data_IF_050827271345
#
_entry.id   IF_050827271345
#
_cell.length_a   1.000
_cell.length_b   1.000
_cell.length_c   1.000
_cell.angle_alpha   90.00
_cell.angle_beta   90.00
_cell.angle_gamma   90.00
#
_symmetry.space_group_name_H-M   'P 1'
#
loop_
_entity.id
_entity.type
_entity.pdbx_description
1 polymer ?
#
# COMPACT_ATOMS: atom_id res chain seq x y z
N UNK A 1 -21.17 4.09 -3.65
CA UNK A 1 -20.98 3.23 -2.67
C UNK A 1 -19.37 2.79 -2.78
N UNK A 2 -18.98 2.52 -1.40
CA UNK A 2 -17.47 2.54 -1.01
C UNK A 2 -16.91 0.81 -1.66
N UNK A 3 -15.39 1.05 -2.22
CA UNK A 3 -14.69 -0.20 -2.05
C UNK A 3 -13.42 0.65 -2.29
N UNK A 4 -12.36 1.16 -1.08
CA UNK A 4 -11.22 0.22 -0.92
C UNK A 4 -11.23 -0.18 0.59
N UNK A 5 -11.10 -1.37 0.96
CA UNK A 5 -10.11 -2.87 1.34
C UNK A 5 -10.01 -3.98 0.21
N UNK A 6 -9.23 -4.02 0.01
CA UNK A 6 -8.79 -5.20 -0.68
C UNK A 6 -8.11 -6.77 0.41
N UNK A 7 -8.80 -7.30 0.16
CA UNK A 7 -8.75 -8.65 1.09
C UNK A 7 -8.11 -9.75 0.86
N UNK A 8 -7.80 -9.98 -0.71
CA UNK A 8 -7.28 -11.11 -1.02
C UNK A 8 -6.06 -10.74 -2.18
N UNK A 9 -5.19 -11.79 -2.70
CA UNK A 9 -4.03 -10.86 -3.20
C UNK A 9 -4.80 -11.44 -5.04
N UNK A 10 -5.17 -11.62 -4.95
CA UNK A 10 -6.14 -11.83 -6.48
C UNK A 10 -6.84 -10.51 -7.10
N UNK A 11 -7.72 -9.97 -6.04
CA UNK A 11 -8.63 -9.27 -6.35
C UNK A 11 -7.37 -7.80 -5.94
N UNK A 12 -6.12 -7.73 -5.55
CA UNK A 12 -5.07 -6.93 -5.56
C UNK A 12 -4.80 -6.45 -6.81
N UNK A 13 -4.43 -7.85 -7.45
CA UNK A 13 -3.26 -8.21 -8.56
C UNK A 13 -4.14 -7.23 -9.84
N UNK A 14 -5.77 -7.34 -9.60
CA UNK A 14 -6.67 -7.44 -10.66
C UNK A 14 -6.52 -5.61 -10.20
N UNK A 15 -7.07 -5.42 -9.28
CA UNK A 15 -6.96 -3.58 -8.86
C UNK A 15 -5.79 -3.21 -9.59
N UNK A 16 -4.74 -3.66 -9.32
CA UNK A 16 -3.11 -3.03 -9.93
C UNK A 16 -3.65 -3.40 -11.21
N UNK A 17 -4.09 -4.26 -11.50
CA UNK A 17 -3.81 -3.72 -13.64
C UNK A 17 -4.53 -2.87 -13.81
N UNK A 18 -5.85 -2.71 -13.26
CA UNK A 18 -7.01 -1.84 -13.45
C UNK A 18 -6.44 -0.30 -13.51
N UNK A 19 -5.33 -0.09 -12.82
CA UNK A 19 -4.72 1.20 -12.18
C UNK A 19 -3.27 1.78 -13.16
N UNK A 20 -3.14 0.60 -14.42
CA UNK A 20 -2.49 1.28 -15.52
C UNK A 20 -3.68 1.86 -16.69
N UNK A 21 -4.81 1.82 -16.42
CA UNK A 21 -5.85 2.69 -17.34
C UNK A 21 -5.85 3.84 -16.89
N UNK A 22 -5.52 5.07 -17.57
CA UNK A 22 -5.41 6.76 -16.75
C UNK A 22 -7.04 6.84 -16.70
N UNK A 23 -7.78 6.62 -17.06
CA UNK A 23 -8.95 6.97 -16.50
C UNK A 23 -9.58 6.71 -14.79
N UNK A 24 -9.46 5.16 -14.44
CA UNK A 24 -9.33 4.84 -13.29
C UNK A 24 -8.24 5.01 -12.63
N UNK A 25 -7.22 4.73 -13.06
CA UNK A 25 -5.88 5.69 -11.94
C UNK A 25 -6.28 6.97 -11.71
N UNK A 26 -6.59 8.26 -12.17
CA UNK A 26 -7.31 9.52 -11.48
C UNK A 26 -8.33 9.67 -10.97
N UNK A 27 -9.59 8.34 -11.30
CA UNK A 27 -10.52 8.49 -10.82
C UNK A 27 -9.92 8.17 -8.78
N UNK A 28 -9.46 6.94 -9.10
CA UNK A 28 -8.81 5.98 -8.14
C UNK A 28 -8.00 7.23 -6.85
N UNK A 29 -7.51 8.24 -7.78
CA UNK A 29 -5.98 9.31 -7.04
C UNK A 29 -7.14 10.47 -6.86
N UNK A 30 -8.43 10.92 -7.19
CA UNK A 30 -9.04 11.55 -6.58
C UNK A 30 -9.62 11.33 -5.11
N UNK A 31 -10.10 9.53 -5.41
CA UNK A 31 -11.38 9.46 -3.92
C UNK A 31 -10.32 9.52 -2.84
N UNK A 32 -8.67 9.62 -2.96
CA UNK A 32 -8.03 8.72 -2.00
C UNK A 32 -7.08 10.38 -1.49
N UNK A 33 -7.04 11.43 -2.88
CA UNK A 33 -6.27 12.81 -2.24
C UNK A 33 -6.45 13.72 -1.14
N UNK A 34 -7.33 13.07 -0.13
CA UNK A 34 -7.83 13.74 0.85
C UNK A 34 -7.48 12.96 2.05
N UNK A 35 -7.20 11.90 1.93
CA UNK A 35 -5.89 11.36 3.07
C UNK A 35 -4.82 11.53 2.78
N UNK A 36 -3.99 12.15 2.09
CA UNK A 36 -2.87 12.72 2.04
C UNK A 36 -3.48 14.27 2.75
N UNK A 37 -3.26 14.30 3.92
CA UNK A 37 -2.67 15.35 4.87
C UNK A 37 -1.52 16.01 4.49
N UNK A 38 -1.38 17.39 4.65
CA UNK A 38 -0.22 18.21 3.99
C UNK A 38 0.84 17.76 5.75
N UNK A 39 0.59 16.58 6.11
CA UNK A 39 1.98 16.00 6.74
C UNK A 39 3.11 16.03 6.20
N UNK A 40 4.34 16.81 6.60
CA UNK A 40 5.54 17.00 5.80
C UNK A 40 6.47 15.44 6.04
N UNK A 41 6.07 14.52 5.80
CA UNK A 41 6.37 13.09 5.57
C UNK A 41 5.58 12.35 4.58
N UNK A 42 6.43 11.92 3.23
CA UNK A 42 6.11 10.75 2.50
C UNK A 42 5.62 9.67 2.80
N UNK A 43 6.82 9.23 3.86
CA UNK A 43 6.30 7.96 4.38
C UNK A 43 4.87 7.36 5.29
N UNK A 44 4.25 8.92 5.89
CA UNK A 44 3.50 8.80 7.13
C UNK A 44 2.23 8.57 5.47
N UNK A 45 2.20 9.71 4.36
CA UNK A 45 1.40 10.10 3.19
C UNK A 45 1.04 8.40 2.45
N UNK A 46 2.62 7.66 2.09
CA UNK A 46 2.61 6.67 1.71
C UNK A 46 1.77 5.47 2.43
N UNK A 47 2.08 5.23 3.92
CA UNK A 47 1.53 4.26 4.85
C UNK A 47 -0.29 4.16 4.84
N UNK A 48 -0.68 5.54 4.81
CA UNK A 48 -2.04 6.12 5.14
C UNK A 48 -2.84 5.65 3.50
N UNK A 49 -2.31 5.52 2.35
CA UNK A 49 -2.78 5.53 1.35
C UNK A 49 -2.34 4.07 1.45
N UNK A 50 -1.68 3.42 1.43
CA UNK A 50 -1.97 2.34 1.48
C UNK A 50 -2.21 1.20 2.22
N UNK A 51 -2.88 1.90 3.99
CA UNK A 51 -3.83 1.08 4.82
C UNK A 51 -4.96 0.81 4.18
N UNK A 52 -4.92 2.37 3.36
CA UNK A 52 -6.40 2.40 2.76
C UNK A 52 -6.73 0.98 1.30
N UNK A 53 -5.82 1.16 0.42
CA UNK A 53 -5.82 0.36 -0.55
C UNK A 53 -6.31 -1.09 -0.44
N UNK A 54 -5.31 -1.36 0.49
CA UNK A 54 -5.23 -3.42 0.82
C UNK A 54 -4.87 -3.28 2.40
N UNK A 55 -5.75 -4.60 2.99
CA UNK A 55 -5.02 -5.18 4.28
C UNK A 55 -3.81 -5.81 4.26
N UNK A 56 -3.05 -5.49 5.71
CA UNK A 56 -1.91 -5.92 5.62
C UNK A 56 -1.07 -7.49 5.24
N UNK A 57 -2.24 -8.21 5.22
CA UNK A 57 -2.05 -9.83 4.91
C UNK A 57 -2.14 -9.69 3.48
N UNK A 58 -2.47 -8.97 2.66
CA UNK A 58 -2.29 -8.84 1.17
C UNK A 58 -0.94 -8.62 1.19
N UNK A 59 -0.18 -7.41 1.54
CA UNK A 59 1.23 -6.65 1.38
C UNK A 59 2.30 -7.52 1.92
N UNK A 60 1.84 -8.61 3.46
CA UNK A 60 2.73 -9.49 4.14
C UNK A 60 2.93 -11.19 2.65
N UNK A 61 2.40 -11.10 1.73
CA UNK A 61 2.41 -11.55 0.56
C UNK A 61 3.68 -11.15 -0.91
N UNK A 62 4.32 -9.90 -0.67
CA UNK A 62 4.94 -9.27 -1.28
C UNK A 62 6.11 -9.28 -1.34
N UNK A 63 7.19 -8.77 -1.80
CA UNK A 63 8.72 -8.57 -1.94
C UNK A 63 8.95 -7.89 -2.45
N UNK A 64 10.19 -7.22 -2.61
CA UNK A 64 11.10 -5.91 -3.58
C UNK A 64 11.81 -6.98 -4.63
N UNK A 65 12.72 -8.19 -3.27
CA UNK A 65 13.52 -8.77 -4.17
C UNK A 65 13.57 -10.09 -4.89
N UNK A 66 11.58 -10.09 -4.44
CA UNK A 66 11.24 -11.86 -5.31
C UNK A 66 11.82 -13.00 -4.27
N UNK A 67 13.00 -12.82 -2.95
CA UNK A 67 13.28 -13.37 -2.11
C UNK A 67 12.64 -13.43 -0.99
N UNK A 68 11.85 -14.30 -0.76
CA UNK A 68 11.39 -14.87 0.81
C UNK A 68 12.44 -15.18 1.88
N UNK A 69 12.60 -14.32 2.53
CA UNK A 69 13.31 -14.88 3.46
C UNK A 69 12.72 -16.11 3.82
N UNK A 70 13.81 -17.06 3.79
CA UNK A 70 13.88 -18.44 4.10
C UNK A 70 12.99 -18.88 5.47
N UNK A 71 11.41 -19.10 5.55
CA UNK A 71 10.86 -19.46 6.85
C UNK A 71 9.95 -20.36 6.16
N UNK A 72 10.40 -21.78 6.60
CA UNK A 72 9.93 -23.15 6.17
C UNK A 72 9.02 -23.31 5.44
N UNK A 73 9.00 -24.05 3.94
CA UNK A 73 8.24 -24.34 3.31
C UNK A 73 7.56 -23.33 2.17
N UNK A 74 8.58 -23.02 1.26
CA UNK A 74 8.03 -22.71 -0.53
C UNK A 74 7.11 -21.44 -0.74
N UNK A 75 6.49 -20.25 0.30
CA UNK A 75 5.89 -19.16 0.34
C UNK A 75 6.63 -18.14 -0.99
N UNK A 76 6.92 -18.92 -2.01
CA UNK A 76 7.24 -17.58 -3.32
C UNK A 76 6.80 -16.31 -3.09
N UNK A 77 6.94 -15.38 -2.40
CA UNK A 77 6.78 -13.90 -2.26
C UNK A 77 6.64 -13.58 -3.91
N UNK A 78 5.27 -12.94 -4.28
CA UNK A 78 5.02 -11.78 -5.28
C UNK A 78 5.92 -10.66 -5.24
N UNK A 79 6.36 -10.59 -6.93
CA UNK A 79 7.60 -9.92 -6.78
C UNK A 79 6.93 -8.06 -6.93
N UNK A 80 7.51 -6.90 -6.82
CA UNK A 80 6.39 -5.47 -6.76
C UNK A 80 7.17 -5.39 -8.09
N UNK A 81 7.82 -5.74 -8.94
CA UNK A 81 7.94 -5.13 -10.56
C UNK A 81 6.62 -5.11 -11.17
N UNK A 82 6.13 -5.87 -10.98
CA UNK A 82 4.18 -6.12 -11.50
C UNK A 82 3.37 -5.02 -10.66
N UNK A 83 4.15 -4.00 -9.71
CA UNK A 83 3.15 -3.24 -9.02
C UNK A 83 2.85 -1.58 -9.37
N UNK A 84 3.24 -1.40 -10.76
CA UNK A 84 3.37 0.06 -11.59
C UNK A 84 2.46 0.55 -11.34
N UNK A 85 1.06 0.09 -11.51
CA UNK A 85 -0.49 0.36 -11.10
C UNK A 85 -0.56 1.15 -9.79
N UNK A 86 0.13 0.59 -9.06
CA UNK A 86 0.07 1.31 -7.46
C UNK A 86 1.16 2.16 -7.21
N UNK A 87 2.34 2.52 -7.97
CA UNK A 87 3.36 2.98 -7.48
C UNK A 87 2.72 4.63 -8.37
N UNK A 88 2.60 4.37 -9.93
CA UNK A 88 1.45 5.51 -10.32
C UNK A 88 0.53 6.14 -9.69
N UNK A 89 -0.59 5.22 -8.94
CA UNK A 89 -1.72 5.58 -7.97
C UNK A 89 -0.93 6.84 -6.54
N UNK A 90 -0.07 6.31 -6.19
CA UNK A 90 0.49 6.76 -4.98
C UNK A 90 1.27 8.16 -5.47
N UNK A 91 1.91 7.88 -6.88
CA UNK A 91 2.55 9.14 -7.23
C UNK A 91 1.80 10.38 -7.81
N UNK A 92 0.36 9.80 -8.50
CA UNK A 92 -0.19 11.11 -8.73
C UNK A 92 -1.19 11.30 -7.70
N UNK A 93 -1.89 10.62 -6.45
CA UNK A 93 -2.13 11.20 -5.34
C UNK A 93 -1.19 12.24 -4.50
N UNK A 94 -0.20 11.40 -4.40
CA UNK A 94 0.82 12.46 -3.63
C UNK A 94 1.08 14.00 -4.58
N UNK A 95 1.00 14.14 -6.07
CA UNK A 95 1.56 14.85 -6.77
C UNK A 95 -0.14 16.05 -6.63
N UNK A 96 -0.88 15.93 -6.07
CA UNK A 96 -2.12 16.43 -6.20
C UNK A 96 -1.87 17.24 -5.11
N UNK A 97 -0.79 17.44 -3.90
CA UNK A 97 -0.43 17.84 -2.51
C UNK A 97 0.72 18.58 -2.91
N UNK A 98 2.02 17.94 -3.13
CA UNK A 98 3.09 17.95 -3.23
C UNK A 98 4.12 17.60 -4.16
N UNK A 99 4.67 18.07 -4.62
CA UNK A 99 6.01 17.14 -5.62
C UNK A 99 6.86 16.32 -4.90
N UNK A 100 6.87 15.41 -5.04
CA UNK A 100 7.62 14.13 -4.74
C UNK A 100 8.65 13.18 -5.77
N UNK A 101 9.77 13.49 -6.02
CA UNK A 101 10.91 12.17 -6.84
C UNK A 101 10.43 10.77 -6.85
N UNK A 102 9.81 10.28 -7.91
CA UNK A 102 9.27 8.97 -8.32
C UNK A 102 10.39 7.97 -6.89
N UNK A 103 11.67 8.08 -6.94
CA UNK A 103 12.44 7.10 -6.86
C UNK A 103 12.57 7.54 -4.54
N UNK A 104 11.65 8.87 -4.73
CA UNK A 104 11.47 8.94 -3.00
C UNK A 104 10.10 8.03 -2.58
N UNK A 105 9.08 7.92 -3.85
CA UNK A 105 7.67 7.34 -3.49
C UNK A 105 8.13 6.33 -3.26
N UNK A 106 9.35 5.28 -4.79
CA UNK A 106 9.28 3.70 -4.66
C UNK A 106 10.12 3.57 -2.99
N UNK A 107 11.26 4.50 -3.02
CA UNK A 107 12.10 3.78 -1.35
C UNK A 107 10.62 3.31 -0.03
N UNK A 108 9.83 4.93 -0.16
CA UNK A 108 8.88 4.71 0.72
C UNK A 108 8.25 3.49 1.16
N UNK A 109 7.40 3.30 -0.44
CA UNK A 109 6.42 2.03 -0.53
C UNK A 109 7.80 0.59 -0.50
N UNK A 110 8.69 0.74 -0.56
CA UNK A 110 9.61 -0.75 -0.51
C UNK A 110 9.50 -1.07 0.99
N UNK A 111 9.72 0.89 1.81
CA UNK A 111 9.82 0.37 2.92
C UNK A 111 8.32 -0.12 4.15
N UNK A 112 7.76 0.56 3.33
CA UNK A 112 6.37 -0.01 4.07
C UNK A 112 6.19 -1.41 3.53
N UNK A 113 6.16 -2.30 2.64
CA UNK A 113 6.22 -3.35 2.47
C UNK A 113 6.74 -4.30 3.26
N UNK A 114 8.02 -4.07 3.30
CA UNK A 114 9.57 -5.01 4.01
C UNK A 114 8.90 -4.78 5.76
N UNK A 115 8.01 -3.46 6.38
CA UNK A 115 7.78 -3.72 7.33
C UNK A 115 6.02 -3.85 7.93
N UNK A 116 5.42 -4.75 6.45
CA UNK A 116 3.89 -5.03 6.75
C UNK A 116 3.71 -6.02 7.91
N UNK A 117 4.71 -6.73 7.88
CA UNK A 117 4.44 -7.70 9.25
C UNK A 117 4.13 -7.08 10.64
N UNK A 118 5.45 -5.92 10.52
CA UNK A 118 5.20 -4.84 12.42
C UNK A 118 4.18 -3.96 12.38
N UNK A 119 3.96 -3.36 10.76
CA UNK A 119 2.87 -2.60 10.28
C UNK A 119 1.49 -3.37 11.19
N UNK A 120 1.06 -4.36 10.63
CA UNK A 120 0.16 -5.67 11.16
C UNK A 120 -0.28 -5.71 12.49
N UNK A 121 0.96 -5.70 12.97
CA UNK A 121 1.23 -6.35 14.72
C UNK A 121 0.91 -4.97 15.54
N UNK A 122 1.81 -3.79 15.02
CA UNK A 122 0.48 -2.36 15.60
C UNK A 122 -0.65 -2.16 15.29
N UNK A 123 -1.30 -2.43 14.11
CA UNK A 123 -2.67 -2.20 14.22
C UNK A 123 -3.65 -3.21 14.74
N UNK A 124 -3.02 -4.48 15.10
CA UNK A 124 -3.63 -5.63 15.78
C UNK A 124 -3.61 -4.99 17.45
N UNK A 125 -2.41 -4.48 18.15
CA UNK A 125 -2.17 -4.47 19.45
C UNK A 125 -3.16 -2.84 19.34
N UNK A 126 -2.85 -2.09 18.41
CA UNK A 126 -3.82 -1.00 18.89
C UNK A 126 -5.38 -0.99 18.97
N UNK A 127 -6.12 -2.03 18.28
CA UNK A 127 -7.56 -2.46 18.04
C UNK A 127 -7.58 -3.04 19.46
N UNK A 128 -6.85 -4.32 19.60
CA UNK A 128 -6.84 -4.73 21.28
C UNK A 128 -7.19 -4.31 21.98
N UNK A 129 -6.10 -2.92 21.99
CA UNK A 129 -5.96 -1.94 23.45
C UNK A 129 -7.12 -1.20 23.01
N UNK A 130 -7.47 -0.85 22.05
CA UNK A 130 -9.23 0.19 22.10
C UNK A 130 -10.51 -0.53 22.24
N UNK A 131 -10.45 -2.16 22.03
CA UNK A 131 -11.53 -2.87 22.83
C UNK A 131 -11.71 -3.10 23.87
N UNK A 132 -9.83 -3.02 24.90
CA UNK A 132 -9.91 -3.17 26.44
C UNK A 132 -10.40 -2.11 26.78
N UNK A 133 -10.85 -0.81 26.79
CA UNK A 133 -10.79 0.19 26.88
C UNK A 133 -12.02 0.45 27.01
N UNK A 134 -13.11 -0.14 26.39
CA UNK A 134 -14.46 -0.11 26.12
C UNK A 134 -15.18 -1.37 27.14
#
# INVERSE_FOLDING_TARGET
MATLPIHTIERFLKFNRLLLAKEYLEQTAIRLKDLVVTSNSLKKSVRILMERVAIYDVYENFSWSGKSGILNDNVTKLVFSDLEGIINLVMVTIKMKCEEPRENVVKALKDFCKRSSQNKKRVEDKQRKAEENV
#
